data_IF_484471220053
#
_entry.id   IF_484471220053
#
_cell.length_a   1.000
_cell.length_b   1.000
_cell.length_c   1.000
_cell.angle_alpha   90.00
_cell.angle_beta   90.00
_cell.angle_gamma   90.00
#
_symmetry.space_group_name_H-M   'P 1'
#
loop_
_entity.id
_entity.type
_entity.pdbx_description
1 polymer ?
#
# COMPACT_ATOMS: atom_id res chain seq x y z
N UNK A 1 28.42 -13.38 -9.46
CA UNK A 1 28.09 -13.12 -7.88
C UNK A 1 27.88 -11.64 -7.76
N UNK A 2 28.72 -11.01 -7.88
CA UNK A 2 27.99 -9.70 -7.36
C UNK A 2 27.72 -8.88 -8.50
N UNK A 3 27.80 -8.69 -9.71
CA UNK A 3 26.99 -8.49 -10.99
C UNK A 3 25.84 -9.14 -11.21
N UNK A 4 25.64 -10.32 -10.67
CA UNK A 4 24.48 -10.88 -11.28
C UNK A 4 22.96 -10.28 -10.01
N UNK A 5 23.74 -9.91 -8.72
CA UNK A 5 22.42 -9.24 -7.66
C UNK A 5 22.21 -7.98 -8.73
N UNK A 6 23.94 -7.25 -9.30
CA UNK A 6 23.28 -5.96 -9.67
C UNK A 6 22.35 -5.93 -11.02
N UNK A 7 22.38 -6.56 -11.68
CA UNK A 7 21.66 -6.97 -12.66
C UNK A 7 20.43 -7.27 -12.41
N UNK A 8 19.72 -7.80 -11.32
CA UNK A 8 18.91 -8.12 -10.81
C UNK A 8 17.92 -7.02 -10.15
N UNK A 9 18.96 -6.16 -9.35
CA UNK A 9 18.16 -5.12 -8.99
C UNK A 9 18.17 -3.96 -10.39
N UNK A 10 18.87 -3.61 -10.89
CA UNK A 10 18.35 -2.98 -12.23
C UNK A 10 17.04 -3.42 -12.89
N UNK A 11 16.92 -4.74 -13.07
CA UNK A 11 15.77 -5.12 -13.86
C UNK A 11 14.62 -4.93 -12.92
N UNK A 12 14.60 -5.12 -11.66
CA UNK A 12 13.85 -4.91 -10.72
C UNK A 12 13.17 -3.10 -10.53
N UNK A 13 14.18 -2.27 -10.52
CA UNK A 13 13.66 -1.00 -11.05
C UNK A 13 12.83 -0.74 -12.36
N UNK A 14 13.66 -1.38 -13.28
CA UNK A 14 13.17 -1.34 -14.84
C UNK A 14 11.47 -1.96 -14.50
N UNK A 15 11.12 -3.11 -13.95
CA UNK A 15 9.94 -3.66 -13.71
C UNK A 15 9.12 -2.56 -12.69
N UNK A 16 9.71 -1.72 -11.92
CA UNK A 16 8.66 -1.07 -11.41
C UNK A 16 8.30 0.22 -12.19
N UNK A 17 9.57 0.84 -12.62
CA UNK A 17 9.19 1.73 -13.80
C UNK A 17 8.20 1.63 -14.69
N UNK A 18 7.98 0.30 -14.92
CA UNK A 18 6.59 0.30 -15.79
C UNK A 18 5.12 -0.24 -15.49
N UNK A 19 5.42 -0.76 -14.09
CA UNK A 19 4.57 -0.44 -13.31
C UNK A 19 4.48 1.05 -12.99
N UNK A 20 4.54 1.53 -13.14
CA UNK A 20 4.31 3.21 -12.64
C UNK A 20 3.74 3.68 -13.83
N UNK A 21 4.68 3.24 -14.93
CA UNK A 21 3.88 4.14 -16.49
C UNK A 21 2.12 2.97 -16.66
N UNK A 22 2.41 1.74 -16.11
CA UNK A 22 0.86 1.29 -16.36
C UNK A 22 0.22 1.82 -15.27
N UNK A 23 0.24 2.00 -14.17
CA UNK A 23 -0.50 3.17 -13.02
C UNK A 23 -0.79 4.36 -13.51
N UNK A 24 0.03 5.04 -14.31
CA UNK A 24 -0.01 6.54 -15.40
C UNK A 24 -1.19 6.26 -16.37
N UNK A 25 -1.08 5.36 -17.08
CA UNK A 25 -1.68 4.76 -18.28
C UNK A 25 -2.97 4.62 -17.76
N UNK A 26 -3.59 3.92 -16.54
CA UNK A 26 -4.10 3.23 -15.86
C UNK A 26 -5.36 4.45 -15.50
N UNK A 27 -4.65 5.49 -14.92
CA UNK A 27 -5.41 6.95 -14.23
C UNK A 27 -5.89 7.51 -15.60
N UNK A 28 -5.02 7.98 -16.84
CA UNK A 28 -5.36 8.73 -18.13
C UNK A 28 -6.59 8.05 -18.67
N UNK A 29 -5.95 6.36 -18.48
CA UNK A 29 -7.70 5.42 -19.39
C UNK A 29 -8.95 5.44 -18.67
N UNK A 30 -8.32 5.91 -17.24
CA UNK A 30 -9.45 5.52 -16.12
C UNK A 30 -10.07 3.67 -15.78
N UNK A 31 -9.13 3.52 -16.73
CA UNK A 31 -9.74 1.91 -16.18
C UNK A 31 -8.57 1.16 -15.46
N UNK A 32 -9.62 0.86 -14.23
CA UNK A 32 -9.26 -0.50 -13.57
C UNK A 32 -7.94 -1.31 -13.30
N UNK A 33 -8.36 -1.79 -14.55
CA UNK A 33 -7.48 -3.42 -14.64
C UNK A 33 -6.27 -3.02 -14.59
N UNK A 34 -5.34 -2.42 -15.27
CA UNK A 34 -4.18 -1.54 -15.40
C UNK A 34 -3.53 -2.10 -13.55
N UNK A 35 -4.23 -0.93 -12.75
CA UNK A 35 -4.28 -0.81 -11.59
C UNK A 35 -4.13 -2.29 -10.89
N UNK A 36 -5.07 -3.39 -10.90
CA UNK A 36 -4.93 -4.66 -10.28
C UNK A 36 -3.85 -5.57 -11.12
N UNK A 37 -3.61 -5.22 -12.33
CA UNK A 37 -2.56 -5.86 -12.62
C UNK A 37 -1.28 -5.74 -12.37
N UNK A 38 -0.69 -4.52 -11.78
CA UNK A 38 0.14 -3.73 -11.05
C UNK A 38 0.21 -4.54 -9.87
N UNK A 39 -1.14 -4.51 -9.16
CA UNK A 39 -1.42 -5.08 -7.70
C UNK A 39 -0.64 -6.69 -7.16
N UNK A 40 -1.44 -6.79 -8.64
CA UNK A 40 -1.29 -9.11 -8.62
C UNK A 40 0.02 -9.01 -8.54
N UNK A 41 1.31 -8.52 -9.27
CA UNK A 41 3.00 -8.26 -9.18
C UNK A 41 3.28 -8.11 -8.13
N UNK A 42 2.49 -7.19 -7.29
CA UNK A 42 2.77 -7.28 -6.19
C UNK A 42 3.86 -8.04 -5.50
N UNK A 43 3.64 -9.38 -5.15
CA UNK A 43 3.93 -10.51 -3.94
C UNK A 43 5.14 -10.67 -5.23
N UNK A 44 5.72 -10.51 -6.09
CA UNK A 44 7.12 -11.24 -7.23
C UNK A 44 7.73 -9.62 -6.90
N UNK A 45 7.64 -8.11 -7.02
CA UNK A 45 7.76 -7.13 -6.69
C UNK A 45 8.57 -7.19 -5.12
N UNK A 46 7.74 -7.34 -4.32
CA UNK A 46 7.98 -7.74 -3.13
C UNK A 46 9.38 -8.68 -2.33
N UNK A 47 9.64 -9.77 -3.42
CA UNK A 47 10.90 -10.62 -3.45
C UNK A 47 12.06 -9.94 -3.87
N UNK A 48 12.13 -9.07 -4.98
CA UNK A 48 13.02 -8.31 -5.75
C UNK A 48 13.25 -7.07 -5.29
N UNK A 49 12.71 -6.30 -4.10
CA UNK A 49 12.83 -5.11 -3.80
C UNK A 49 14.08 -5.20 -3.10
N UNK A 50 15.14 -4.39 -2.92
CA UNK A 50 16.12 -4.23 -2.24
C UNK A 50 16.43 -2.50 -2.05
N UNK A 51 16.85 -1.99 -0.94
CA UNK A 51 17.35 -0.81 -0.15
C UNK A 51 18.13 -0.17 -1.35
N UNK A 52 18.94 -0.31 -1.97
CA UNK A 52 19.33 0.69 -3.35
C UNK A 52 18.31 0.54 -4.34
N UNK A 53 17.62 -0.48 -4.11
CA UNK A 53 15.98 0.24 -5.74
C UNK A 53 15.06 0.63 -5.16
N UNK A 54 14.98 1.13 -4.02
CA UNK A 54 14.02 1.98 -3.16
C UNK A 54 14.70 3.20 -3.40
N UNK A 55 16.20 3.46 -2.71
CA UNK A 55 16.79 4.70 -3.65
C UNK A 55 16.77 5.26 -4.77
N UNK A 56 16.89 4.62 -5.65
CA UNK A 56 17.31 5.00 -7.12
C UNK A 56 15.70 5.13 -7.79
N UNK A 57 14.32 4.27 -6.93
CA UNK A 57 13.29 4.56 -7.77
C UNK A 57 13.03 5.78 -6.57
N UNK A 58 12.83 6.53 -5.33
CA UNK A 58 12.89 7.80 -5.08
C UNK A 58 13.56 8.90 -6.03
N UNK A 59 14.38 8.52 -6.44
CA UNK A 59 15.43 10.14 -7.27
C UNK A 59 14.59 10.12 -8.51
N UNK A 60 14.26 8.60 -9.17
CA UNK A 60 13.72 8.60 -10.22
C UNK A 60 11.85 9.01 -10.24
N UNK A 61 11.17 8.83 -9.36
CA UNK A 61 10.16 9.51 -8.70
C UNK A 61 9.35 10.89 -8.43
N UNK A 62 9.90 11.01 -7.24
CA UNK A 62 9.97 12.66 -6.69
C UNK A 62 11.19 13.67 -7.31
N UNK A 63 10.87 14.95 -7.29
CA UNK A 63 11.68 15.88 -7.60
C UNK A 63 12.94 16.04 -6.38
N UNK A 64 13.68 16.57 -6.18
CA UNK A 64 14.32 17.31 -4.94
C UNK A 64 13.14 18.09 -3.90
N UNK A 65 12.77 17.21 -2.52
CA UNK A 65 12.29 17.98 -1.89
C UNK A 65 11.29 17.24 -0.60
N UNK A 66 10.71 17.87 0.02
CA UNK A 66 10.47 17.39 1.80
C UNK A 66 10.38 15.82 1.44
N UNK A 67 9.50 15.70 0.58
CA UNK A 67 8.64 14.30 0.24
C UNK A 67 9.74 13.38 -0.13
N UNK A 68 10.58 13.69 -0.99
CA UNK A 68 11.70 12.81 -1.09
C UNK A 68 12.86 12.37 0.30
N UNK A 69 12.90 13.52 1.21
CA UNK A 69 13.41 13.53 2.14
C UNK A 69 12.75 12.42 3.23
N UNK A 70 11.56 12.81 3.22
CA UNK A 70 10.55 11.96 3.91
C UNK A 70 10.71 10.01 3.62
N UNK A 71 10.07 10.13 2.36
CA UNK A 71 10.57 8.87 2.22
C UNK A 71 12.09 8.07 2.14
N UNK A 72 12.57 8.67 1.95
CA UNK A 72 14.59 8.50 2.20
C UNK A 72 14.26 8.26 3.37
N UNK A 73 13.95 8.90 4.71
CA UNK A 73 14.12 8.92 6.28
C UNK A 73 13.12 7.97 6.50
N UNK A 74 12.36 7.33 6.16
CA UNK A 74 12.00 6.01 6.66
C UNK A 74 12.21 4.91 5.78
N UNK A 75 13.08 4.83 5.30
CA UNK A 75 13.32 3.72 4.69
C UNK A 75 14.30 2.80 5.46
N UNK A 76 14.45 1.35 5.23
CA UNK A 76 14.70 0.68 6.26
C UNK A 76 16.62 0.89 6.57
N UNK A 77 16.85 1.12 7.28
CA UNK A 77 18.84 1.46 7.04
C UNK A 77 19.40 0.13 6.75
N UNK A 78 19.54 0.01 5.43
CA UNK A 78 20.89 -0.60 4.67
C UNK A 78 21.38 0.95 4.40
N UNK A 79 22.80 0.80 4.60
CA UNK A 79 23.97 1.48 4.56
C UNK A 79 23.79 3.04 3.35
N UNK A 80 24.69 4.04 4.37
CA UNK A 80 24.81 5.61 3.57
C UNK A 80 25.61 5.14 2.42
N UNK A 81 26.53 3.90 1.91
CA UNK A 81 27.58 3.78 1.48
C UNK A 81 27.06 2.28 0.50
N UNK A 82 25.88 2.23 -0.37
CA UNK A 82 25.72 1.93 -1.35
C UNK A 82 25.59 3.12 -2.82
N UNK A 83 27.03 3.41 -3.22
CA UNK A 83 27.00 4.11 -4.61
C UNK A 83 26.14 4.02 -5.72
N UNK A 84 25.57 5.02 -6.39
CA UNK A 84 24.63 5.05 -7.26
C UNK A 84 25.01 3.88 -8.58
N UNK A 85 24.02 3.29 -8.92
CA UNK A 85 24.44 2.16 -9.57
C UNK A 85 24.52 3.18 -10.92
N UNK A 86 25.57 2.24 -11.75
CA UNK A 86 26.09 3.35 -12.75
C UNK A 86 25.45 3.36 -14.20
N UNK A 87 24.09 2.49 -14.37
CA UNK A 87 23.67 2.12 -15.98
C UNK A 87 22.46 1.66 -15.80
N UNK A 88 21.61 2.80 -14.56
CA UNK A 88 20.25 2.78 -14.89
C UNK A 88 20.22 3.88 -15.91
N UNK A 89 19.71 3.93 -17.00
CA UNK A 89 19.79 5.23 -18.03
C UNK A 89 19.23 6.73 -17.16
N UNK A 90 20.01 7.73 -17.09
CA UNK A 90 19.19 9.13 -16.78
C UNK A 90 18.17 9.22 -17.61
N UNK A 91 17.00 8.25 -17.71
CA UNK A 91 16.14 9.09 -18.19
C UNK A 91 15.26 10.11 -16.72
N UNK A 92 15.53 11.41 -16.73
CA UNK A 92 15.16 12.75 -16.34
C UNK A 92 14.40 12.47 -14.86
N UNK A 93 15.14 13.49 -13.87
CA UNK A 93 14.43 13.62 -12.91
C UNK A 93 13.10 14.07 -12.76
N UNK A 94 12.13 13.73 -12.60
CA UNK A 94 10.99 13.73 -12.46
C UNK A 94 10.43 15.57 -12.20
N UNK A 95 10.61 16.76 -13.33
CA UNK A 95 10.19 17.85 -12.72
C UNK A 95 9.01 17.85 -12.33
N UNK A 96 7.73 17.32 -12.18
CA UNK A 96 6.10 17.07 -11.95
C UNK A 96 5.97 16.56 -10.81
N UNK A 97 5.32 17.33 -9.46
CA UNK A 97 4.64 16.91 -8.38
C UNK A 97 4.12 15.31 -9.25
N UNK A 98 4.72 13.58 -8.35
CA UNK A 98 4.12 12.45 -8.91
C UNK A 98 2.52 12.66 -8.36
N UNK A 99 1.97 12.09 -9.31
CA UNK A 99 0.46 11.58 -9.79
C UNK A 99 0.62 10.68 -7.97
N UNK A 100 -0.64 11.21 -7.34
CA UNK A 100 -0.74 10.75 -6.21
C UNK A 100 -1.36 9.63 -6.04
N UNK A 101 -1.37 8.56 -7.11
CA UNK A 101 -1.62 7.30 -7.09
C UNK A 101 -0.04 6.52 -7.31
N UNK A 102 0.56 7.21 -7.62
CA UNK A 102 2.05 6.70 -8.04
C UNK A 102 2.81 6.83 -6.62
N UNK A 103 2.34 8.33 -6.04
CA UNK A 103 2.89 8.09 -4.36
C UNK A 103 2.17 7.29 -3.45
N UNK A 104 1.16 6.80 -3.22
CA UNK A 104 0.24 5.64 -2.51
C UNK A 104 1.03 4.51 -3.12
N UNK A 105 1.14 4.45 -4.35
CA UNK A 105 2.17 2.84 -4.43
C UNK A 105 2.87 3.08 -4.24
N UNK A 106 4.18 3.91 -3.85
CA UNK A 106 5.52 4.17 -3.45
C UNK A 106 5.14 3.78 -1.95
N UNK A 107 4.26 4.53 -1.11
CA UNK A 107 4.55 4.24 0.11
C UNK A 107 3.84 3.21 0.50
N UNK A 108 3.05 2.28 -0.23
CA UNK A 108 2.75 0.97 -0.06
C UNK A 108 3.83 -0.15 -0.28
N UNK A 109 4.48 0.17 -1.39
CA UNK A 109 5.88 -0.82 -1.30
C UNK A 109 6.91 -0.88 0.06
N UNK A 110 7.05 0.29 0.55
CA UNK A 110 7.76 0.65 1.74
C UNK A 110 7.27 0.43 2.59
N UNK A 111 5.69 0.15 2.78
CA UNK A 111 5.15 -0.39 4.15
C UNK A 111 5.26 -2.06 3.69
N UNK A 112 4.81 -2.56 2.82
CA UNK A 112 5.19 -3.82 2.82
C UNK A 112 6.59 -4.38 3.11
N UNK A 113 8.05 -3.67 2.59
CA UNK A 113 9.21 -3.59 3.20
C UNK A 113 9.71 -3.81 4.11
N UNK A 114 9.02 -2.60 4.88
CA UNK A 114 9.18 -2.93 6.19
C UNK A 114 8.86 -3.65 7.39
N UNK A 115 7.34 -3.93 6.68
CA UNK A 115 6.39 -4.79 7.50
C UNK A 115 8.08 -6.26 7.22
N UNK A 116 8.28 -6.49 6.46
CA UNK A 116 9.09 -7.58 5.59
C UNK A 116 10.45 -7.32 6.59
N UNK A 117 10.99 -6.58 6.88
CA UNK A 117 12.15 -5.78 7.34
C UNK A 117 12.27 -5.85 9.33
N UNK A 118 10.97 -6.47 9.32
CA UNK A 118 10.37 -5.80 10.77
C UNK A 118 10.15 -5.04 12.02
N UNK A 119 10.87 -3.57 10.77
CA UNK A 119 11.01 -2.22 11.45
C UNK A 119 9.57 -1.67 11.81
N UNK A 120 8.65 -1.91 13.06
CA UNK A 120 7.72 -1.60 13.23
C UNK A 120 7.72 -0.55 13.58
N UNK A 121 8.55 0.02 13.76
CA UNK A 121 8.47 2.23 14.42
C UNK A 121 9.10 2.55 13.01
N UNK A 122 8.96 2.17 12.02
CA UNK A 122 9.39 2.99 11.02
C UNK A 122 8.19 2.57 10.19
N UNK A 123 7.40 1.28 9.64
CA UNK A 123 6.30 0.94 9.33
C UNK A 123 4.70 1.81 9.65
N UNK A 124 4.87 1.59 11.02
CA UNK A 124 3.69 2.63 11.74
C UNK A 124 3.65 4.35 11.12
N UNK A 125 5.31 4.73 11.14
CA UNK A 125 5.06 6.16 10.72
C UNK A 125 4.65 6.42 8.78
N UNK A 126 5.60 5.11 8.21
CA UNK A 126 5.10 5.33 7.27
C UNK A 126 3.48 4.83 6.76
N UNK A 127 2.69 3.85 7.52
CA UNK A 127 1.29 3.91 7.73
C UNK A 127 0.39 4.68 7.56
N UNK A 128 0.65 6.04 8.68
CA UNK A 128 0.63 7.29 9.10
C UNK A 128 0.54 8.13 8.15
N UNK A 129 1.58 8.26 7.29
CA UNK A 129 1.52 8.96 6.57
C UNK A 129 1.18 8.34 5.07
N UNK A 130 1.10 7.12 4.76
CA UNK A 130 0.38 6.64 3.43
C UNK A 130 -1.57 6.56 3.95
N UNK A 131 -1.67 6.92 5.02
CA UNK A 131 -3.12 7.36 5.52
C UNK A 131 -3.24 8.43 4.85
N UNK A 132 -2.55 9.31 5.75
CA UNK A 132 -2.92 11.20 5.62
C UNK A 132 -2.88 11.46 4.44
N UNK A 133 -1.89 10.87 3.11
CA UNK A 133 -1.97 11.06 1.78
C UNK A 133 -3.47 10.68 1.24
N UNK A 134 -3.51 9.13 1.33
CA UNK A 134 -4.70 8.54 0.45
C UNK A 134 -6.27 9.45 1.13
N UNK A 135 -6.09 9.85 2.09
CA UNK A 135 -7.13 10.54 3.00
C UNK A 135 -7.51 12.06 2.28
N UNK A 136 -6.49 12.57 2.08
CA UNK A 136 -6.84 14.08 1.62
C UNK A 136 -7.26 13.87 -0.24
N UNK A 137 -6.82 12.91 -0.91
CA UNK A 137 -6.93 12.58 -2.60
C UNK A 137 -8.38 12.11 -2.84
N UNK A 138 -8.74 11.22 -2.15
CA UNK A 138 -10.41 10.92 -2.16
C UNK A 138 -10.68 10.95 -3.90
N UNK A 139 -9.75 10.10 -4.51
CA UNK A 139 -10.19 9.86 -5.98
C UNK A 139 -10.32 8.08 -6.32
N UNK A 140 -11.39 7.92 -7.20
CA UNK A 140 -11.48 6.67 -7.52
C UNK A 140 -10.29 6.01 -8.28
N UNK A 141 -9.78 6.31 -8.65
CA UNK A 141 -8.40 5.33 -9.09
C UNK A 141 -7.55 5.25 -7.85
N UNK A 142 -7.41 5.80 -7.01
CA UNK A 142 -7.11 5.46 -5.78
C UNK A 142 -7.34 4.77 -4.85
N UNK A 143 -8.96 4.16 -4.83
CA UNK A 143 -9.55 3.10 -4.01
C UNK A 143 -8.85 1.61 -4.07
N UNK A 144 -8.43 1.24 -4.92
CA UNK A 144 -7.66 0.16 -5.25
C UNK A 144 -6.82 -0.22 -4.67
N UNK A 145 -6.37 0.99 -4.43
CA UNK A 145 -4.61 0.93 -4.26
C UNK A 145 -4.84 1.08 -2.24
N UNK A 146 -5.94 1.92 -2.23
CA UNK A 146 -6.56 2.57 -0.92
C UNK A 146 -6.59 0.95 -0.21
N UNK A 147 -7.25 -0.01 -0.88
CA UNK A 147 -7.91 -1.07 -0.03
C UNK A 147 -6.59 -1.67 0.52
N UNK A 148 -5.81 -1.91 -0.46
CA UNK A 148 -4.48 -2.72 -0.17
C UNK A 148 -3.34 -2.28 1.17
N UNK A 149 -3.40 -0.60 1.07
CA UNK A 149 -3.25 0.08 1.52
C UNK A 149 -3.76 -0.07 3.29
N UNK A 150 -5.06 -0.41 3.34
CA UNK A 150 -5.82 -0.31 4.64
C UNK A 150 -5.69 -1.61 5.31
N UNK A 151 -5.82 -2.94 4.32
CA UNK A 151 -5.32 -4.16 4.69
C UNK A 151 -3.22 -4.01 5.57
N UNK A 152 -2.74 -3.34 4.77
CA UNK A 152 -1.31 -3.56 5.33
C UNK A 152 -1.18 -2.43 6.67
N UNK A 153 -1.73 -1.22 6.19
CA UNK A 153 -2.09 -0.40 7.36
C UNK A 153 -2.73 -1.03 9.08
N UNK A 154 -3.90 -2.01 8.79
CA UNK A 154 -4.33 -2.88 10.09
C UNK A 154 -3.16 -3.87 10.26
N UNK A 155 -2.33 -4.52 9.13
CA UNK A 155 -1.65 -5.26 10.20
C UNK A 155 -0.06 -4.98 10.81
N UNK A 156 -0.15 -3.49 10.44
CA UNK A 156 0.97 -2.61 11.22
C UNK A 156 0.63 -2.60 12.65
N UNK A 157 -1.00 -2.24 12.74
CA UNK A 157 -1.16 -2.11 13.96
C UNK A 157 -1.29 -3.38 15.04
N UNK A 158 -1.59 -4.37 14.23
CA UNK A 158 -1.82 -5.69 14.76
C UNK A 158 -0.25 -6.28 15.39
N UNK A 159 0.84 -6.21 15.03
CA UNK A 159 1.83 -6.35 15.25
C UNK A 159 2.23 -5.19 16.15
N UNK A 160 1.97 -4.13 16.15
CA UNK A 160 2.19 -2.88 17.42
C UNK A 160 1.29 -3.29 18.40
N UNK A 161 0.08 -4.39 18.01
CA UNK A 161 -0.43 -4.63 19.10
C UNK A 161 -1.86 -2.95 19.57
N UNK A 162 -1.52 -2.02 18.93
CA UNK A 162 -2.55 -0.97 18.91
C UNK A 162 -3.49 -0.88 18.39
N UNK A 163 -4.48 -2.25 18.27
CA UNK A 163 -5.86 -2.64 17.28
C UNK A 163 -6.79 -1.25 17.80
N UNK A 164 -7.16 -0.90 18.78
CA UNK A 164 -8.32 -0.47 19.74
C UNK A 164 -8.43 1.04 18.90
N UNK A 165 -7.05 1.74 18.90
CA UNK A 165 -7.06 3.64 18.02
C UNK A 165 -7.42 3.22 16.72
N UNK A 166 -7.05 2.53 15.89
CA UNK A 166 -7.06 2.34 14.55
C UNK A 166 -9.17 1.89 14.12
N UNK A 167 -9.66 1.31 15.21
CA UNK A 167 -11.03 1.01 14.92
C UNK A 167 -12.38 2.60 14.78
N UNK A 168 -11.66 3.68 14.95
CA UNK A 168 -12.46 4.91 14.73
C UNK A 168 -11.88 5.72 13.50
N UNK A 169 -10.72 4.99 12.96
CA UNK A 169 -10.13 5.54 12.01
C UNK A 169 -10.87 4.19 10.64
N UNK A 170 -10.70 3.21 10.90
CA UNK A 170 -11.50 2.19 9.99
C UNK A 170 -13.08 2.49 9.64
N UNK A 171 -14.09 2.54 10.93
CA UNK A 171 -15.27 3.19 10.94
C UNK A 171 -15.68 4.48 10.06
N UNK A 172 -14.98 5.67 10.45
CA UNK A 172 -14.45 6.70 9.55
C UNK A 172 -14.44 6.37 7.42
N UNK A 173 -13.61 5.45 7.72
CA UNK A 173 -13.17 5.07 6.15
C UNK A 173 -14.21 4.26 5.76
N UNK A 174 -14.63 3.39 6.23
CA UNK A 174 -15.84 2.78 5.37
C UNK A 174 -17.11 3.27 5.40
N UNK A 175 -17.20 4.28 6.23
CA UNK A 175 -18.14 5.42 5.78
C UNK A 175 -18.33 5.88 4.37
N UNK A 176 -17.09 6.46 4.36
CA UNK A 176 -16.74 6.96 3.36
C UNK A 176 -16.54 6.53 2.03
N UNK A 177 -16.04 5.05 2.55
CA UNK A 177 -16.21 4.03 1.09
C UNK A 177 -17.61 3.92 0.65
N UNK A 178 -18.34 3.53 1.43
CA UNK A 178 -20.01 3.21 1.54
C UNK A 178 -20.68 4.39 0.97
N UNK A 179 -20.16 5.71 1.04
CA UNK A 179 -20.84 6.83 0.66
C UNK A 179 -20.38 7.14 -1.62
N UNK A 180 -19.29 6.87 -1.77
CA UNK A 180 -18.48 6.62 -2.44
C UNK A 180 -18.54 5.24 -3.74
N UNK A 181 -19.57 4.31 -3.19
CA UNK A 181 -19.57 3.08 -3.67
C UNK A 181 -17.90 2.71 -3.94
N UNK A 182 -17.54 2.69 -3.32
CA UNK A 182 -16.15 2.02 -3.22
C UNK A 182 -16.48 0.26 -2.84
N UNK A 183 -16.39 -0.82 -3.58
CA UNK A 183 -16.96 -2.06 -3.13
C UNK A 183 -16.00 -2.80 -2.68
N UNK A 184 -14.67 -2.25 -3.32
CA UNK A 184 -13.51 -3.46 -3.20
C UNK A 184 -12.89 -2.78 -1.78
N UNK A 185 -13.07 -1.37 -1.10
CA UNK A 185 -12.59 -0.80 0.06
C UNK A 185 -13.21 -1.41 1.40
N UNK A 186 -14.74 -1.31 0.73
CA UNK A 186 -15.61 -1.70 1.92
C UNK A 186 -15.87 -2.90 2.10
N UNK A 187 -15.47 -3.92 1.08
CA UNK A 187 -15.00 -5.18 1.56
C UNK A 187 -13.46 -5.58 2.10
N UNK A 188 -12.43 -4.89 1.89
CA UNK A 188 -11.30 -5.43 2.90
C UNK A 188 -11.68 -4.45 4.42
N UNK A 189 -12.23 -3.03 4.35
CA UNK A 189 -12.27 -2.48 5.76
C UNK A 189 -13.49 -3.38 6.79
N UNK A 190 -14.02 -3.86 6.07
CA UNK A 190 -15.28 -5.23 7.04
C UNK A 190 -14.64 -5.48 7.49
N UNK A 191 -13.32 -6.83 6.60
CA UNK A 191 -12.64 -7.93 7.06
C UNK A 191 -11.91 -7.23 7.82
N UNK A 192 -11.18 -6.00 8.08
CA UNK A 192 -10.69 -5.86 8.95
C UNK A 192 -11.32 -5.44 10.22
N UNK A 193 -12.62 -4.97 10.03
CA UNK A 193 -13.11 -4.45 11.68
C UNK A 193 -13.28 -5.76 12.09
N UNK A 194 -13.59 -7.17 11.47
CA UNK A 194 -14.33 -8.14 11.99
C UNK A 194 -12.90 -8.77 12.51
N UNK A 195 -11.68 -9.02 11.89
CA UNK A 195 -10.80 -9.67 12.62
C UNK A 195 -10.01 -8.50 13.52
N UNK A 196 -10.23 -7.22 14.13
CA UNK A 196 -10.06 -6.54 15.09
C UNK A 196 -11.30 -6.60 15.99
N UNK A 197 -12.54 -7.19 15.99
CA UNK A 197 -12.96 -7.11 16.90
C UNK A 197 -13.28 -8.83 17.37
N UNK A 198 -13.13 -9.67 16.55
CA UNK A 198 -12.24 -11.28 17.28
C UNK A 198 -11.26 -11.18 18.01
N UNK A 199 -10.38 -10.46 17.95
CA UNK A 199 -8.84 -10.31 18.40
C UNK A 199 -9.17 -9.64 19.69
N UNK A 200 -10.31 -9.12 20.44
CA UNK A 200 -10.47 -8.68 21.46
C UNK A 200 -11.92 -9.74 22.38
N UNK A 201 -12.32 -10.16 21.37
CA UNK A 201 -13.76 -10.98 21.78
C UNK A 201 -14.71 -10.66 21.64
N UNK A 202 -14.98 -9.23 21.64
CA UNK A 202 -16.07 -8.35 21.21
C UNK A 202 -16.94 -8.58 20.24
N UNK A 203 -17.86 -10.03 20.45
CA UNK A 203 -18.53 -10.40 19.51
C UNK A 203 -19.69 -9.73 19.29
N UNK A 204 -20.59 -9.13 20.93
CA UNK A 204 -21.78 -8.52 19.96
C UNK A 204 -21.32 -7.08 19.08
N UNK A 205 -20.31 -6.47 19.32
CA UNK A 205 -20.16 -5.58 18.59
C UNK A 205 -20.11 -6.08 16.98
N UNK A 206 -19.10 -7.18 16.69
CA UNK A 206 -19.17 -8.00 15.57
C UNK A 206 -20.37 -8.05 14.72
N UNK A 207 -21.87 -8.62 15.58
CA UNK A 207 -22.74 -9.34 14.87
C UNK A 207 -23.62 -7.92 14.60
N UNK A 208 -23.38 -6.34 15.53
CA UNK A 208 -24.12 -5.37 15.04
C UNK A 208 -23.89 -4.58 13.99
N UNK A 209 -21.98 -5.11 13.51
CA UNK A 209 -21.29 -4.47 12.27
C UNK A 209 -21.93 -5.80 11.33
N UNK A 210 -21.79 -7.18 11.21
CA UNK A 210 -22.41 -7.74 9.82
C UNK A 210 -23.91 -7.23 9.47
N UNK A 211 -24.73 -7.12 10.90
CA UNK A 211 -26.10 -7.06 10.83
C UNK A 211 -26.44 -5.31 9.81
N UNK A 212 -25.93 -4.42 10.05
CA UNK A 212 -26.32 -3.02 9.53
C UNK A 212 -24.96 -3.03 8.41
N UNK A 213 -23.97 -3.66 8.19
CA UNK A 213 -22.78 -3.49 7.14
C UNK A 213 -23.62 -4.29 5.32
N UNK A 214 -23.66 -3.44 4.69
CA UNK A 214 -24.02 -4.93 3.49
C UNK A 214 -22.86 -5.16 2.64
N UNK A 215 -22.47 -5.90 2.44
CA UNK A 215 -21.42 -6.55 2.19
C UNK A 215 -21.11 -6.70 0.65
N UNK A 216 -20.68 -6.19 -0.33
CA UNK A 216 -20.52 -5.89 -1.33
C UNK A 216 -20.21 -7.32 -2.26
N UNK A 217 -21.53 -7.47 -3.32
CA UNK A 217 -21.45 -9.05 -4.18
C UNK A 217 -20.18 -8.72 -5.07
N UNK A 218 -19.47 -7.45 -5.80
CA UNK A 218 -18.97 -7.24 -6.62
C UNK A 218 -17.21 -7.25 -5.64
N UNK A 219 -16.99 -7.39 -4.54
CA UNK A 219 -15.57 -7.73 -4.02
C UNK A 219 -14.89 -8.84 -4.91
N UNK A 220 -13.64 -8.71 -4.38
CA UNK A 220 -13.03 -10.00 -4.83
C UNK A 220 -13.36 -11.37 -3.77
N UNK A 221 -13.29 -12.69 -4.71
CA UNK A 221 -13.71 -13.67 -4.27
C UNK A 221 -12.57 -13.99 -3.16
N UNK A 222 -11.68 -13.78 -3.07
CA UNK A 222 -10.52 -13.69 -1.89
C UNK A 222 -11.15 -13.37 -0.56
N UNK A 223 -12.13 -11.49 -0.75
CA UNK A 223 -12.49 -11.30 0.17
C UNK A 223 -13.47 -11.52 0.60
N UNK A 224 -14.33 -12.62 -0.22
CA UNK A 224 -15.41 -13.09 0.39
C UNK A 224 -15.10 -14.24 0.89
N UNK A 225 -14.47 -15.28 0.77
CA UNK A 225 -14.01 -16.29 1.66
C UNK A 225 -13.44 -16.16 2.93
N UNK A 226 -12.57 -14.82 3.31
CA UNK A 226 -12.81 -14.42 4.15
C UNK A 226 -13.58 -13.72 5.61
N UNK A 227 -13.87 -12.83 4.64
CA UNK A 227 -15.41 -12.25 5.43
C UNK A 227 -16.85 -14.15 5.92
N UNK A 228 -17.00 -14.63 5.37
CA UNK A 228 -17.59 -15.74 5.52
C UNK A 228 -16.95 -16.93 6.48
N UNK A 229 -15.32 -16.62 6.82
CA UNK A 229 -14.33 -17.41 7.91
C UNK A 229 -14.81 -16.79 9.09
N UNK A 230 -15.04 -15.38 8.91
CA UNK A 230 -14.80 -14.51 10.06
C UNK A 230 -16.14 -14.33 10.24
N UNK A 231 -17.01 -14.40 9.81
CA UNK A 231 -18.75 -14.84 9.63
C UNK A 231 -19.06 -15.91 10.90
N UNK A 232 -18.51 -17.14 10.25
CA UNK A 232 -18.80 -18.59 10.53
C UNK A 232 -18.14 -18.70 12.04
N UNK A 233 -17.14 -17.89 12.53
CA UNK A 233 -16.41 -18.28 13.72
C UNK A 233 -16.78 -17.53 15.14
#
# INVERSE_FOLDING_TARGET
LADDKKNQDVAAVQEIREQIRQIEKGVASKESRFILRVLRNLPNTRRKLNGVVFRNLAQSIYPAGADREAAVALMPAVEKDATELPDVPKKQVATKAPIAEVDAYFYLLLLVKLIDASDLKRAGISADALMSKISIQNRRTLDLIGAKSYFYFSRVAELKHSLEGIRSFLHARLRTATLRNDFEGQAVLINCLLRNYLHYALYDQADKLVKKSVYPESASNNEWARFLYYHGR
#
